data_IF_724987158598
#
_entry.id   IF_724987158598
#
_cell.length_a   1.000
_cell.length_b   1.000
_cell.length_c   1.000
_cell.angle_alpha   90.00
_cell.angle_beta   90.00
_cell.angle_gamma   90.00
#
_symmetry.space_group_name_H-M   'P 1'
#
loop_
_entity.id
_entity.type
_entity.pdbx_description
1 polymer ?
#
# COMPACT_ATOMS: atom_id res chain seq x y z
N UNK A 1 31.47 -96.07 47.71
CA UNK A 1 31.35 -95.76 46.66
C UNK A 1 32.14 -94.56 46.38
N UNK A 2 33.57 -95.18 46.10
CA UNK A 2 34.72 -94.52 45.98
C UNK A 2 34.87 -93.70 44.37
N UNK A 3 34.78 -92.65 44.41
CA UNK A 3 35.39 -91.65 43.22
C UNK A 3 36.25 -92.38 42.86
N UNK A 4 36.88 -92.34 41.32
CA UNK A 4 38.34 -93.41 40.84
C UNK A 4 39.32 -92.91 41.37
N UNK A 5 40.09 -93.89 41.49
CA UNK A 5 41.48 -93.83 42.17
C UNK A 5 42.26 -92.41 40.98
N UNK A 6 43.01 -91.71 41.26
CA UNK A 6 43.80 -90.47 40.36
C UNK A 6 45.05 -91.27 39.79
N UNK A 7 45.14 -92.25 40.21
CA UNK A 7 46.13 -93.22 39.34
C UNK A 7 45.41 -94.74 39.08
N UNK A 8 45.80 -94.72 37.37
CA UNK A 8 45.50 -95.45 36.90
C UNK A 8 44.82 -97.15 37.29
N UNK A 9 43.29 -96.78 36.97
CA UNK A 9 42.27 -98.38 37.17
C UNK A 9 42.62 -99.44 36.26
N UNK A 10 42.84 -100.48 36.27
CA UNK A 10 42.78 -101.63 35.46
C UNK A 10 41.29 -101.75 34.73
N UNK A 11 40.45 -101.64 35.17
CA UNK A 11 39.22 -101.46 34.43
C UNK A 11 39.09 -100.30 33.02
N UNK A 12 39.81 -98.77 33.28
CA UNK A 12 39.85 -98.13 33.09
C UNK A 12 40.77 -97.94 31.75
N UNK A 13 41.30 -98.65 31.63
CA UNK A 13 42.89 -98.72 30.66
C UNK A 13 42.74 -98.14 29.54
N UNK A 14 43.37 -97.96 28.88
CA UNK A 14 43.53 -97.36 27.55
C UNK A 14 42.98 -97.94 26.33
N UNK A 15 43.46 -99.25 26.84
CA UNK A 15 43.22 -100.56 25.96
C UNK A 15 42.16 -101.42 25.34
N UNK A 16 41.29 -101.24 26.33
CA UNK A 16 39.77 -101.60 26.67
C UNK A 16 39.21 -100.37 26.12
N UNK A 17 39.38 -99.33 25.27
CA UNK A 17 38.61 -98.01 24.88
C UNK A 17 38.52 -98.79 23.37
N UNK A 18 37.54 -99.37 22.28
CA UNK A 18 37.85 -100.11 20.90
C UNK A 18 36.99 -99.19 19.66
N UNK A 19 37.78 -98.89 18.95
CA UNK A 19 37.19 -98.41 17.88
C UNK A 19 37.53 -96.90 17.37
N UNK A 20 36.92 -96.26 16.22
CA UNK A 20 37.74 -94.93 16.25
C UNK A 20 36.92 -93.54 16.81
N UNK A 21 35.93 -94.06 17.86
CA UNK A 21 35.07 -93.35 18.37
C UNK A 21 35.42 -93.34 20.33
N UNK A 22 36.24 -94.01 20.79
CA UNK A 22 37.08 -94.17 21.86
C UNK A 22 35.69 -94.26 23.07
N UNK A 23 35.09 -95.57 23.21
CA UNK A 23 34.05 -95.77 24.16
C UNK A 23 34.30 -96.93 24.78
N UNK A 24 33.73 -96.86 25.79
CA UNK A 24 33.67 -98.26 26.67
C UNK A 24 32.46 -98.65 27.31
N UNK A 25 31.78 -99.69 26.70
CA UNK A 25 30.67 -100.68 27.51
C UNK A 25 30.58 -101.24 28.50
N UNK A 26 30.06 -101.34 29.52
CA UNK A 26 30.17 -102.14 30.40
C UNK A 26 28.54 -102.39 31.25
N UNK A 27 27.81 -103.34 31.41
CA UNK A 27 26.89 -103.51 31.53
C UNK A 27 25.65 -102.35 30.90
N UNK A 28 25.54 -102.65 30.03
CA UNK A 28 24.48 -101.63 29.70
C UNK A 28 24.92 -100.33 29.17
N UNK A 29 26.28 -99.69 29.99
CA UNK A 29 26.21 -98.30 30.11
C UNK A 29 27.23 -98.16 29.35
N UNK A 30 27.65 -97.24 28.57
CA UNK A 30 28.59 -96.53 27.33
C UNK A 30 29.04 -95.47 28.13
N UNK A 31 30.17 -95.67 28.28
CA UNK A 31 31.45 -94.33 29.42
C UNK A 31 31.94 -93.78 27.99
N UNK A 32 32.56 -92.57 28.17
CA UNK A 32 33.15 -91.93 27.40
C UNK A 32 35.00 -91.93 27.94
N UNK A 33 35.46 -91.83 27.05
CA UNK A 33 37.36 -91.58 27.95
C UNK A 33 37.07 -89.94 27.75
N UNK A 34 37.75 -89.57 28.93
CA UNK A 34 37.81 -88.28 29.22
C UNK A 34 39.01 -87.71 28.12
N UNK A 35 37.86 -87.08 27.24
CA UNK A 35 39.03 -86.48 26.02
C UNK A 35 38.40 -87.17 24.82
N UNK A 36 38.00 -88.59 24.69
CA UNK A 36 37.85 -88.97 23.45
C UNK A 36 36.42 -87.78 22.53
N UNK A 37 36.62 -87.88 21.17
CA UNK A 37 35.77 -87.23 20.17
C UNK A 37 34.15 -88.22 20.14
N UNK A 38 33.40 -87.72 20.17
CA UNK A 38 31.47 -88.66 20.01
C UNK A 38 30.99 -87.55 19.33
N UNK A 39 30.28 -88.00 18.41
CA UNK A 39 29.32 -87.46 17.67
C UNK A 39 27.99 -88.18 18.10
N UNK A 40 27.16 -87.89 18.88
CA UNK A 40 26.27 -88.18 19.53
C UNK A 40 24.41 -87.63 18.76
N UNK A 41 23.67 -88.04 18.48
CA UNK A 41 22.77 -87.74 17.86
C UNK A 41 21.95 -86.73 18.39
N UNK A 42 22.01 -86.90 20.06
CA UNK A 42 21.58 -86.00 20.90
C UNK A 42 22.08 -86.15 22.71
N UNK A 43 22.50 -84.70 23.21
CA UNK A 43 23.54 -84.66 24.10
C UNK A 43 21.95 -84.05 25.18
N UNK A 44 22.22 -84.60 26.32
CA UNK A 44 21.21 -83.85 27.14
C UNK A 44 22.47 -84.30 28.86
N UNK A 45 22.20 -83.09 29.20
CA UNK A 45 22.97 -82.85 30.83
C UNK A 45 21.76 -82.53 31.98
N UNK A 46 22.16 -82.96 32.96
CA UNK A 46 20.72 -82.47 33.76
C UNK A 46 21.69 -81.34 34.67
N UNK A 47 22.47 -80.45 34.61
CA UNK A 47 23.49 -79.60 34.90
C UNK A 47 23.79 -78.49 33.77
N UNK A 48 24.51 -77.60 34.36
CA UNK A 48 25.49 -76.96 33.55
C UNK A 48 26.02 -77.56 32.61
N UNK A 49 26.39 -77.39 31.28
CA UNK A 49 26.97 -77.72 30.33
C UNK A 49 28.24 -77.02 30.10
N UNK A 50 29.24 -77.27 31.04
CA UNK A 50 30.37 -76.67 31.01
C UNK A 50 31.58 -77.11 30.03
N UNK A 51 31.14 -76.69 28.79
CA UNK A 51 32.06 -77.38 27.27
C UNK A 51 32.78 -76.54 26.95
N UNK A 52 34.16 -76.72 27.11
CA UNK A 52 35.28 -75.88 26.27
C UNK A 52 34.73 -74.97 25.28
N UNK A 53 33.68 -75.50 23.85
CA UNK A 53 33.03 -74.96 22.76
C UNK A 53 31.78 -75.70 22.65
N UNK A 54 30.45 -74.77 22.13
CA UNK A 54 29.85 -75.44 21.16
C UNK A 54 29.76 -75.38 19.82
N UNK A 55 29.61 -76.36 18.95
CA UNK A 55 29.66 -76.62 17.80
C UNK A 55 28.49 -77.28 17.32
N UNK A 56 28.06 -76.17 16.38
CA UNK A 56 26.21 -76.63 15.60
C UNK A 56 27.23 -76.85 14.18
N UNK A 57 26.32 -78.07 13.80
CA UNK A 57 27.19 -78.24 11.98
C UNK A 57 27.98 -78.00 11.71
N UNK A 58 29.56 -78.32 12.56
CA UNK A 58 30.87 -78.16 12.00
C UNK A 58 31.28 -76.84 12.67
N UNK A 59 30.51 -75.38 12.98
CA UNK A 59 30.82 -74.75 13.01
C UNK A 59 30.42 -74.01 14.50
N UNK A 60 31.54 -73.23 14.89
CA UNK A 60 31.64 -73.16 16.85
C UNK A 60 30.32 -72.01 16.87
N UNK A 61 29.29 -72.43 17.75
CA UNK A 61 28.56 -71.45 18.07
C UNK A 61 28.61 -70.47 19.26
N UNK A 62 29.07 -69.05 19.04
CA UNK A 62 29.62 -68.26 20.14
C UNK A 62 28.58 -68.01 20.88
N UNK A 63 28.42 -68.66 22.66
CA UNK A 63 26.65 -68.36 22.75
C UNK A 63 27.06 -67.40 24.48
N UNK A 64 28.25 -66.61 24.15
CA UNK A 64 28.86 -65.66 24.98
C UNK A 64 28.07 -64.36 25.04
N UNK A 65 27.17 -64.47 24.31
CA UNK A 65 26.05 -63.31 24.51
C UNK A 65 24.90 -63.84 25.55
N UNK A 66 24.68 -65.11 25.74
CA UNK A 66 23.31 -65.30 26.21
C UNK A 66 23.07 -65.72 27.87
N UNK A 67 24.32 -65.64 28.53
CA UNK A 67 24.57 -65.29 29.89
C UNK A 67 24.08 -64.54 31.22
N UNK A 68 23.09 -64.15 31.17
CA UNK A 68 22.22 -62.97 32.56
C UNK A 68 22.24 -61.94 31.72
N UNK A 69 21.59 -62.25 30.55
CA UNK A 69 21.05 -60.37 29.81
C UNK A 69 19.72 -61.08 29.64
N UNK A 70 18.80 -59.93 29.70
CA UNK A 70 17.14 -60.01 29.43
C UNK A 70 17.50 -58.95 27.82
N UNK A 71 16.76 -60.15 27.30
CA UNK A 71 16.30 -59.00 25.79
C UNK A 71 15.82 -57.45 26.58
N UNK A 72 16.29 -55.93 25.86
CA UNK A 72 16.23 -55.55 25.97
C UNK A 72 17.31 -54.71 27.40
N UNK A 73 18.25 -55.20 27.45
CA UNK A 73 19.18 -54.13 28.23
C UNK A 73 20.78 -55.01 27.85
N UNK A 74 21.23 -53.77 26.81
CA UNK A 74 22.28 -53.89 26.15
C UNK A 74 23.32 -53.53 27.26
N UNK A 75 24.48 -54.06 27.16
CA UNK A 75 25.60 -54.31 28.79
C UNK A 75 26.80 -54.41 26.96
N UNK A 76 27.52 -52.67 27.34
CA UNK A 76 28.52 -52.24 26.59
C UNK A 76 29.47 -53.71 25.90
N UNK A 77 29.49 -53.79 24.49
CA UNK A 77 30.45 -54.66 24.08
C UNK A 77 29.88 -56.14 24.01
N UNK A 78 28.85 -56.32 24.26
CA UNK A 78 28.04 -57.71 24.00
C UNK A 78 27.07 -57.99 22.43
N UNK A 79 26.96 -58.93 21.89
CA UNK A 79 25.77 -59.07 20.79
C UNK A 79 24.56 -58.40 21.09
N UNK A 80 24.10 -57.63 19.89
CA UNK A 80 22.81 -56.69 19.97
C UNK A 80 21.48 -57.86 19.51
N UNK A 81 20.51 -58.74 20.00
CA UNK A 81 20.45 -59.67 19.94
C UNK A 81 18.47 -58.56 20.00
N UNK A 82 18.09 -59.54 19.10
CA UNK A 82 16.94 -58.13 18.36
C UNK A 82 15.91 -59.34 18.94
N UNK A 83 14.36 -58.87 19.42
CA UNK A 83 13.65 -59.56 19.75
C UNK A 83 12.58 -60.38 18.84
N UNK A 84 11.78 -61.02 19.07
CA UNK A 84 10.84 -61.61 17.92
C UNK A 84 10.11 -60.64 17.49
N UNK A 85 9.77 -59.20 17.21
CA UNK A 85 9.52 -58.68 16.33
C UNK A 85 10.78 -58.00 15.89
N UNK A 86 12.19 -58.38 16.02
CA UNK A 86 13.17 -57.32 15.21
C UNK A 86 13.85 -56.66 15.91
N UNK A 87 12.78 -55.76 16.99
CA UNK A 87 12.80 -54.98 17.78
C UNK A 87 14.44 -54.95 18.52
N UNK A 88 14.68 -53.75 19.06
CA UNK A 88 16.02 -53.23 19.61
C UNK A 88 15.17 -51.91 20.88
N UNK A 89 15.65 -52.12 21.92
CA UNK A 89 15.33 -51.20 22.93
C UNK A 89 16.44 -50.82 24.01
N UNK A 90 16.46 -49.67 24.64
CA UNK A 90 16.96 -49.21 25.86
C UNK A 90 18.62 -49.12 24.97
N UNK A 91 18.92 -48.56 23.91
CA UNK A 91 20.04 -47.77 23.53
C UNK A 91 19.96 -46.97 24.36
N UNK A 92 21.29 -46.34 25.14
CA UNK A 92 21.47 -45.32 25.69
C UNK A 92 21.79 -44.21 24.67
N UNK A 93 22.83 -43.94 23.74
CA UNK A 93 22.84 -43.29 22.51
C UNK A 93 23.06 -44.26 21.34
N UNK A 94 22.67 -44.01 20.44
CA UNK A 94 23.31 -44.64 18.93
C UNK A 94 23.60 -43.72 18.31
N UNK A 95 25.06 -44.04 17.89
CA UNK A 95 25.73 -43.55 16.99
C UNK A 95 25.70 -43.88 15.51
N UNK A 96 25.40 -43.53 14.30
CA UNK A 96 25.58 -44.30 13.20
C UNK A 96 25.97 -43.07 12.21
N UNK A 97 26.54 -43.39 11.01
CA UNK A 97 27.17 -42.47 9.87
C UNK A 97 25.42 -42.18 9.23
N UNK A 98 24.76 -43.32 8.97
CA UNK A 98 23.66 -43.37 8.48
C UNK A 98 22.96 -44.09 8.82
N UNK A 99 21.30 -42.96 9.35
CA UNK A 99 20.08 -43.80 10.40
C UNK A 99 19.16 -44.15 8.65
N UNK A 100 18.31 -45.26 8.48
CA UNK A 100 17.83 -45.32 7.67
C UNK A 100 16.20 -45.95 8.40
N UNK A 101 15.69 -45.26 8.10
CA UNK A 101 14.09 -45.47 8.83
C UNK A 101 13.10 -44.07 9.00
N UNK A 102 11.79 -45.08 9.72
CA UNK A 102 11.09 -43.99 10.07
C UNK A 102 11.28 -43.80 11.47
N UNK A 103 11.24 -42.43 12.03
CA UNK A 103 11.18 -42.46 13.58
C UNK A 103 9.71 -41.83 13.87
N UNK A 104 9.14 -42.81 14.84
CA UNK A 104 7.48 -42.58 15.51
C UNK A 104 7.24 -41.79 16.18
N UNK A 105 8.02 -41.22 16.99
CA UNK A 105 7.58 -39.96 17.84
C UNK A 105 6.54 -38.93 17.65
N UNK A 106 5.88 -38.89 18.68
CA UNK A 106 5.25 -37.99 17.89
C UNK A 106 5.64 -35.98 18.48
N UNK A 107 6.71 -36.04 19.33
CA UNK A 107 7.33 -34.87 19.77
C UNK A 107 8.45 -35.26 19.41
N UNK A 108 9.54 -34.60 19.02
CA UNK A 108 11.22 -34.92 18.70
C UNK A 108 11.86 -33.27 19.39
N UNK A 109 11.90 -33.23 20.67
CA UNK A 109 12.04 -32.02 21.12
C UNK A 109 13.92 -31.85 21.12
N UNK A 110 14.51 -32.71 20.57
CA UNK A 110 15.74 -32.92 21.00
C UNK A 110 16.67 -32.66 19.47
N UNK A 111 16.10 -32.69 18.52
CA UNK A 111 16.90 -32.24 17.30
C UNK A 111 16.76 -30.63 17.17
N UNK A 112 18.14 -30.49 16.90
CA UNK A 112 18.32 -28.93 17.09
C UNK A 112 18.95 -28.82 15.75
N UNK A 113 19.61 -29.98 15.05
CA UNK A 113 19.76 -29.35 13.66
C UNK A 113 19.39 -30.57 12.55
N UNK A 114 19.26 -30.51 11.22
CA UNK A 114 19.06 -31.18 10.24
C UNK A 114 19.81 -30.82 8.82
N UNK A 115 20.60 -31.85 8.53
CA UNK A 115 20.79 -31.58 6.98
C UNK A 115 20.46 -30.70 6.14
N UNK A 116 20.29 -30.88 4.30
CA UNK A 116 19.52 -30.85 3.79
C UNK A 116 17.89 -31.57 3.82
N UNK A 117 17.08 -30.62 3.94
CA UNK A 117 15.67 -31.20 4.38
C UNK A 117 14.86 -30.83 2.63
N UNK A 118 14.91 -32.16 1.82
CA UNK A 118 14.33 -31.87 0.90
C UNK A 118 13.16 -31.69 0.17
N UNK A 119 12.10 -32.73 1.12
CA UNK A 119 10.97 -32.16 1.43
C UNK A 119 10.51 -32.50 2.49
N UNK A 120 9.77 -31.30 3.33
CA UNK A 120 8.40 -31.55 4.51
C UNK A 120 7.08 -31.32 4.70
N UNK A 121 6.64 -32.39 4.37
CA UNK A 121 4.60 -32.19 4.90
C UNK A 121 4.79 -32.26 5.81
N UNK A 122 3.90 -31.02 6.90
CA UNK A 122 3.38 -31.23 8.01
C UNK A 122 2.03 -30.59 8.24
N UNK A 123 0.95 -31.53 8.50
CA UNK A 123 -0.43 -31.74 8.47
C UNK A 123 -0.44 -30.44 9.85
N UNK A 124 0.04 -29.89 10.44
CA UNK A 124 -0.39 -28.66 11.06
C UNK A 124 0.93 -27.63 11.07
N UNK A 125 0.53 -26.71 12.09
CA UNK A 125 1.35 -25.41 12.20
C UNK A 125 2.56 -25.45 12.34
N UNK A 126 3.74 -25.18 11.50
CA UNK A 126 5.24 -24.98 11.45
C UNK A 126 5.48 -24.11 12.40
N UNK A 127 6.02 -23.89 13.90
CA UNK A 127 6.23 -23.10 14.90
C UNK A 127 7.56 -22.90 14.65
N UNK A 128 8.06 -21.88 14.37
CA UNK A 128 9.28 -21.26 14.30
C UNK A 128 9.84 -20.08 13.65
N UNK A 129 10.78 -19.82 13.56
CA UNK A 129 11.53 -18.71 13.04
C UNK A 129 11.68 -18.67 11.67
N UNK A 130 11.68 -18.56 10.57
CA UNK A 130 12.27 -18.90 9.34
C UNK A 130 13.27 -17.69 9.11
N UNK A 131 14.18 -17.87 9.71
CA UNK A 131 16.20 -17.33 9.73
C UNK A 131 16.66 -16.51 8.56
N UNK A 132 16.03 -17.16 7.05
CA UNK A 132 17.12 -16.81 5.93
C UNK A 132 16.49 -15.53 5.73
N UNK A 133 17.50 -14.50 4.96
CA UNK A 133 17.15 -12.88 4.62
C UNK A 133 16.35 -13.20 3.34
N UNK A 134 16.75 -13.98 2.97
CA UNK A 134 15.85 -14.13 1.35
C UNK A 134 15.38 -15.52 1.03
N UNK A 135 13.93 -15.82 0.75
CA UNK A 135 13.03 -16.68 0.49
C UNK A 135 12.61 -16.90 -0.39
N UNK A 136 13.30 -16.83 -1.43
CA UNK A 136 12.92 -17.25 -3.06
C UNK A 136 11.75 -18.14 -3.25
N UNK A 137 11.78 -19.41 -2.43
CA UNK A 137 10.70 -20.06 -3.10
C UNK A 137 9.42 -20.43 -2.78
N UNK A 138 9.25 -19.26 -1.93
CA UNK A 138 8.03 -18.79 -1.06
C UNK A 138 7.16 -18.41 -2.33
N UNK A 139 6.30 -19.15 -3.25
CA UNK A 139 5.44 -18.46 -4.09
C UNK A 139 3.69 -18.28 -4.04
N UNK A 140 3.67 -18.84 -2.82
CA UNK A 140 2.63 -18.63 -2.17
C UNK A 140 2.25 -19.24 -0.51
N UNK A 141 1.43 -18.47 0.11
CA UNK A 141 0.81 -18.34 1.23
C UNK A 141 -0.36 -18.73 1.22
N UNK A 142 -0.73 -19.79 2.50
CA UNK A 142 -2.26 -19.73 2.48
C UNK A 142 -3.15 -18.58 3.29
N UNK A 143 -3.54 -18.63 4.38
CA UNK A 143 -4.32 -17.87 4.97
C UNK A 143 -3.10 -17.02 6.04
N UNK A 144 -3.04 -15.77 5.82
CA UNK A 144 -1.88 -15.20 6.73
C UNK A 144 -3.13 -13.88 7.26
N UNK A 145 -3.16 -14.42 9.30
CA UNK A 145 -3.77 -13.84 9.80
C UNK A 145 -3.61 -12.22 10.15
N UNK A 146 -2.09 -12.05 10.34
CA UNK A 146 -1.35 -10.93 10.59
C UNK A 146 0.37 -11.13 9.95
N UNK A 147 0.54 -9.99 9.45
CA UNK A 147 1.70 -10.14 8.96
C UNK A 147 2.02 -8.50 9.31
N UNK A 148 3.51 -8.44 10.22
CA UNK A 148 4.21 -7.43 11.06
C UNK A 148 5.46 -7.25 10.28
N UNK A 149 5.83 -6.20 9.00
CA UNK A 149 7.11 -6.59 8.74
C UNK A 149 7.67 -5.09 9.44
N UNK A 150 8.69 -5.01 9.87
CA UNK A 150 9.77 -4.16 10.41
C UNK A 150 10.35 -3.56 9.33
N UNK A 151 10.90 -3.77 7.81
CA UNK A 151 10.76 -3.04 6.67
C UNK A 151 9.56 -2.99 5.77
N UNK A 152 9.98 -2.24 4.70
CA UNK A 152 9.41 -2.20 3.29
C UNK A 152 8.58 -3.48 3.06
N UNK A 153 7.33 -3.32 2.31
CA UNK A 153 6.45 -4.52 1.40
C UNK A 153 6.48 -3.84 0.17
N UNK A 154 7.56 -4.67 -0.62
CA UNK A 154 7.78 -4.71 -2.47
C UNK A 154 6.85 -5.35 -3.12
N UNK A 155 5.74 -4.94 -3.47
CA UNK A 155 4.82 -5.82 -4.43
C UNK A 155 3.88 -5.37 -4.91
N UNK A 156 2.61 -5.83 -5.72
CA UNK A 156 1.44 -5.23 -5.80
C UNK A 156 0.05 -6.07 -4.93
N UNK A 157 -0.31 -5.13 -4.59
CA UNK A 157 -2.04 -5.40 -4.19
C UNK A 157 -2.56 -5.28 -4.73
N UNK A 158 -3.86 -6.47 -5.21
CA UNK A 158 -4.06 -6.43 -6.59
C UNK A 158 -5.41 -7.13 -6.08
N UNK A 159 -5.92 -6.75 -5.10
CA UNK A 159 -7.14 -6.26 -4.08
C UNK A 159 -7.72 -5.01 -4.60
N UNK A 160 -9.07 -4.85 -5.52
CA UNK A 160 -9.70 -3.43 -6.22
C UNK A 160 -10.03 -3.01 -5.26
N UNK A 161 -10.29 -3.28 -3.62
CA UNK A 161 -10.76 -2.05 -2.69
C UNK A 161 -9.84 -2.90 -1.73
N UNK A 162 -9.66 -1.70 -0.87
CA UNK A 162 -8.91 -1.81 0.67
C UNK A 162 -9.16 -0.59 1.57
N UNK A 163 -10.39 -1.33 1.98
CA UNK A 163 -11.18 -0.62 3.05
C UNK A 163 -11.00 -0.06 4.25
N UNK A 164 -9.61 -1.27 4.68
CA UNK A 164 -8.94 -0.76 5.96
C UNK A 164 -7.74 -0.56 5.71
N UNK A 165 -7.21 0.44 5.03
CA UNK A 165 -6.30 1.21 4.61
C UNK A 165 -6.53 2.65 5.62
N UNK A 166 -6.34 2.97 6.98
CA UNK A 166 -7.12 4.07 7.71
C UNK A 166 -5.87 5.05 7.35
N UNK A 167 -4.10 4.81 7.56
CA UNK A 167 -3.58 5.87 6.80
C UNK A 167 -2.22 5.20 6.10
N UNK A 168 -1.61 6.31 4.91
CA UNK A 168 -0.82 5.97 4.85
C UNK A 168 0.66 6.68 5.73
N UNK A 169 2.05 6.07 5.72
CA UNK A 169 2.97 6.97 5.88
C UNK A 169 3.20 7.89 4.85
N UNK A 170 4.53 7.91 4.33
CA UNK A 170 5.33 9.18 3.41
C UNK A 170 4.83 8.39 2.13
N UNK A 171 3.71 8.75 1.32
CA UNK A 171 3.27 8.61 -0.09
C UNK A 171 4.24 9.40 -0.74
N UNK A 172 5.13 8.67 -1.91
CA UNK A 172 5.97 9.93 -2.62
C UNK A 172 4.99 10.58 -3.96
N UNK A 173 4.47 9.30 -4.05
CA UNK A 173 3.75 9.51 -5.63
C UNK A 173 2.10 8.30 -5.37
N UNK A 174 1.71 9.15 -5.95
CA UNK A 174 -0.14 8.31 -6.24
C UNK A 174 -0.80 8.03 -7.59
N UNK A 175 -0.61 7.25 -8.20
CA UNK A 175 -1.24 6.87 -9.77
C UNK A 175 -2.45 6.42 -9.38
N UNK A 176 -3.99 7.16 -9.52
CA UNK A 176 -5.02 6.99 -9.32
C UNK A 176 -5.79 7.18 -11.15
N UNK A 177 -6.31 6.46 -11.79
CA UNK A 177 -6.59 6.10 -12.93
C UNK A 177 -8.31 6.59 -13.18
N UNK A 178 -9.01 6.11 -11.64
CA UNK A 178 -10.44 6.31 -11.53
C UNK A 178 -10.55 7.93 -10.66
N UNK A 179 -11.65 8.44 -10.56
CA UNK A 179 -11.87 8.78 -9.30
C UNK A 179 -10.73 9.17 -7.82
N UNK A 180 -10.45 10.20 -7.15
CA UNK A 180 -10.01 10.35 -5.88
C UNK A 180 -11.79 10.92 -5.30
N UNK A 181 -11.82 10.23 -4.68
CA UNK A 181 -13.10 10.51 -3.36
C UNK A 181 -12.50 10.98 -2.20
N UNK A 182 -12.95 12.14 -1.67
CA UNK A 182 -12.63 12.44 -0.15
C UNK A 182 -12.38 14.11 -0.10
N UNK A 183 -11.60 14.42 1.14
CA UNK A 183 -11.47 15.45 1.56
C UNK A 183 -9.81 15.50 1.48
N UNK A 184 -8.98 16.98 0.50
CA UNK A 184 -7.57 17.09 0.54
C UNK A 184 -7.26 18.38 1.68
N UNK A 185 -7.35 17.65 3.23
CA UNK A 185 -7.44 18.58 4.24
C UNK A 185 -5.65 19.04 4.69
N UNK A 186 -5.32 19.93 4.00
CA UNK A 186 -4.34 20.72 4.44
C UNK A 186 -4.64 22.19 4.17
N UNK A 187 -3.89 22.70 5.22
CA UNK A 187 -4.38 24.54 5.80
C UNK A 187 -3.81 25.00 4.27
N UNK A 188 -2.64 24.33 3.53
CA UNK A 188 -2.01 25.25 2.33
C UNK A 188 -1.67 24.28 1.41
N UNK A 189 -2.01 24.29 0.15
CA UNK A 189 -1.82 22.88 -1.27
C UNK A 189 -0.99 23.81 -2.14
N UNK A 190 0.27 24.11 -1.73
CA UNK A 190 1.15 24.76 -2.64
C UNK A 190 1.49 24.22 -4.07
N UNK A 191 1.39 23.19 -4.02
CA UNK A 191 1.81 22.16 -5.13
C UNK A 191 0.54 21.18 -6.24
N UNK A 192 -0.36 21.95 -5.42
CA UNK A 192 -1.87 22.06 -6.73
C UNK A 192 -1.52 23.25 -7.89
N UNK A 193 -1.07 22.81 -8.96
CA UNK A 193 -0.74 23.50 -10.06
C UNK A 193 -1.51 23.59 -11.47
N UNK A 194 -2.49 22.41 -11.29
CA UNK A 194 -3.85 22.38 -12.32
C UNK A 194 -4.91 21.91 -11.63
N UNK A 195 -5.86 21.81 -11.98
CA UNK A 195 -6.90 21.34 -11.66
C UNK A 195 -7.88 20.73 -13.30
N UNK A 196 -8.89 19.94 -13.07
CA UNK A 196 -9.67 19.72 -14.29
C UNK A 196 -10.58 20.33 -14.25
N UNK A 197 -11.83 19.83 -14.55
CA UNK A 197 -13.36 21.01 -14.66
C UNK A 197 -14.10 21.02 -12.83
N UNK A 198 -13.88 22.22 -12.34
CA UNK A 198 -14.41 22.28 -11.30
C UNK A 198 -16.07 22.63 -11.57
N UNK A 199 -17.19 22.10 -10.77
CA UNK A 199 -18.51 22.00 -10.98
C UNK A 199 -18.69 23.12 -9.85
N UNK A 200 -18.12 23.53 -9.26
CA UNK A 200 -17.98 25.12 -8.10
C UNK A 200 -16.79 24.74 -7.37
N UNK A 201 -16.99 25.61 -6.50
CA UNK A 201 -15.74 26.38 -5.64
C UNK A 201 -15.96 26.85 -4.77
N UNK A 202 -15.94 26.86 -3.51
CA UNK A 202 -15.86 27.80 -2.35
C UNK A 202 -14.64 27.74 -1.64
N UNK A 203 -14.36 28.80 -1.44
CA UNK A 203 -13.33 29.63 -0.06
C UNK A 203 -13.74 30.18 0.52
N UNK A 204 -13.08 29.18 2.23
CA UNK A 204 -13.40 30.52 3.32
C UNK A 204 -12.32 31.40 3.79
N UNK A 205 -11.29 31.91 3.07
CA UNK A 205 -10.35 32.31 3.25
C UNK A 205 -9.45 33.37 2.67
N UNK A 206 -10.01 33.79 0.88
CA UNK A 206 -9.47 34.24 -0.15
C UNK A 206 -10.23 34.54 -0.76
N UNK A 207 -10.29 35.53 -2.21
CA UNK A 207 -10.73 35.93 -3.23
C UNK A 207 -10.30 34.94 -4.44
N UNK A 208 -10.94 34.24 -5.68
CA UNK A 208 -10.20 33.88 -6.73
C UNK A 208 -9.43 34.82 -7.33
N UNK A 209 -8.06 34.64 -7.41
CA UNK A 209 -6.79 35.24 -8.11
C UNK A 209 -6.71 34.91 -9.56
N UNK A 210 -7.36 35.53 -10.42
CA UNK A 210 -7.10 35.01 -11.85
C UNK A 210 -6.01 35.23 -12.31
N UNK A 211 -4.56 34.76 -12.56
CA UNK A 211 -3.41 35.64 -13.07
C UNK A 211 -3.12 34.62 -14.13
N UNK A 212 -3.55 35.48 -15.30
CA UNK A 212 -3.57 35.51 -17.10
C UNK A 212 -2.24 35.17 -17.47
N UNK A 213 -2.40 34.07 -18.07
CA UNK A 213 -1.26 33.85 -19.24
C UNK A 213 -1.84 34.44 -20.42
N UNK A 214 -0.75 35.31 -21.55
CA UNK A 214 -1.34 36.29 -22.78
C UNK A 214 -2.16 35.79 -23.17
N UNK A 215 -3.34 36.72 -23.89
CA UNK A 215 -4.41 36.06 -24.70
C UNK A 215 -5.73 36.20 -25.17
N UNK A 216 -6.05 36.07 -23.56
CA UNK A 216 -7.32 36.81 -23.38
C UNK A 216 -8.11 35.88 -21.88
N UNK A 217 -8.88 36.91 -21.40
CA UNK A 217 -9.87 36.46 -20.15
C UNK A 217 -11.32 37.61 -20.23
N UNK A 218 -12.13 36.89 -20.46
CA UNK A 218 -13.51 37.63 -19.53
C UNK A 218 -13.18 36.58 -18.02
N UNK A 219 -13.22 37.55 -16.99
CA UNK A 219 -13.89 36.23 -15.64
C UNK A 219 -15.36 36.23 -15.61
N UNK A 220 -15.87 34.74 -16.62
CA UNK A 220 -17.25 35.37 -17.33
C UNK A 220 -18.24 34.65 -15.66
N UNK A 221 -18.84 35.25 -15.25
CA UNK A 221 -19.19 35.40 -14.42
C UNK A 221 -21.11 34.76 -15.18
N UNK A 222 -21.31 33.93 -15.36
CA UNK A 222 -22.70 33.66 -16.26
C UNK A 222 -24.16 33.69 -15.15
N UNK A 223 -24.97 34.19 -15.42
CA UNK A 223 -26.49 34.27 -15.40
C UNK A 223 -26.60 32.52 -14.96
N UNK A 224 -27.31 31.77 -13.22
CA UNK A 224 -28.05 30.58 -13.13
C UNK A 224 -29.55 30.96 -13.63
N UNK A 225 -29.97 30.12 -14.35
CA UNK A 225 -31.09 30.31 -15.35
C UNK A 225 -32.33 30.77 -13.99
N UNK A 226 -32.07 30.02 -12.73
CA UNK A 226 -33.02 30.47 -12.02
C UNK A 226 -32.84 31.66 -10.95
N UNK A 227 -32.20 32.23 -11.10
CA UNK A 227 -31.69 33.22 -10.51
C UNK A 227 -32.14 34.89 -11.00
N UNK A 228 -33.19 36.00 -10.34
CA UNK A 228 -33.73 37.03 -11.56
C UNK A 228 -32.47 37.92 -11.16
N UNK A 229 -31.57 37.85 -10.38
CA UNK A 229 -30.73 38.75 -10.59
C UNK A 229 -29.03 38.67 -10.59
N UNK A 230 -28.31 39.18 -11.07
CA UNK A 230 -26.84 38.91 -11.30
C UNK A 230 -26.44 40.06 -10.53
N UNK A 231 -25.33 39.38 -9.13
CA UNK A 231 -25.55 40.28 -8.89
C UNK A 231 -23.16 40.37 -8.58
N UNK A 232 -23.03 41.28 -9.14
CA UNK A 232 -20.97 40.95 -8.59
C UNK A 232 -20.92 42.21 -7.46
N UNK A 233 -20.92 41.82 -6.62
CA UNK A 233 -20.33 42.16 -5.15
C UNK A 233 -18.90 42.46 -5.15
N UNK A 234 -18.44 44.18 -4.51
CA UNK A 234 -17.18 44.37 -4.89
C UNK A 234 -17.53 44.65 -3.32
N UNK A 235 -16.98 44.49 -2.35
CA UNK A 235 -16.99 44.74 -0.49
C UNK A 235 -15.79 45.30 -0.15
N UNK A 236 -15.93 46.45 0.10
CA UNK A 236 -14.39 46.91 1.01
C UNK A 236 -15.00 46.96 2.62
N UNK A 237 -13.98 46.44 3.46
CA UNK A 237 -13.80 47.06 5.08
C UNK A 237 -13.34 48.42 5.24
N UNK A 238 -12.77 49.16 4.20
CA UNK A 238 -12.14 50.13 4.38
C UNK A 238 -11.19 50.49 3.07
N UNK A 239 -11.63 51.56 2.20
CA UNK A 239 -11.60 52.20 1.25
C UNK A 239 -12.60 52.21 -0.27
N UNK A 240 -11.97 52.83 -1.27
CA UNK A 240 -13.29 53.02 -2.40
C UNK A 240 -13.27 51.38 -3.17
N UNK A 241 -14.45 51.30 -3.73
CA UNK A 241 -14.74 50.05 -4.40
C UNK A 241 -14.98 50.76 -5.93
N UNK A 242 -14.02 50.54 -6.87
CA UNK A 242 -14.14 50.73 -8.08
C UNK A 242 -14.23 49.39 -9.00
N UNK A 243 -14.74 50.07 -10.03
CA UNK A 243 -14.80 49.34 -11.72
C UNK A 243 -13.82 50.36 -12.46
N UNK A 244 -12.30 49.92 -12.25
CA UNK A 244 -11.99 50.87 -13.54
C UNK A 244 -10.77 49.91 -14.28
N UNK A 245 -10.75 50.24 -15.96
CA UNK A 245 -9.11 50.08 -16.48
C UNK A 245 -7.91 50.79 -15.94
N UNK A 246 -7.40 50.21 -15.66
CA UNK A 246 -6.08 50.31 -14.83
C UNK A 246 -4.66 50.86 -16.35
N UNK A 247 -5.26 50.54 -17.30
CA UNK A 247 -4.54 51.03 -18.53
C UNK A 247 -5.22 51.94 -19.18
N UNK A 248 -4.67 52.36 -20.80
CA UNK A 248 -5.71 53.09 -21.64
C UNK A 248 -6.92 52.37 -22.50
N UNK A 249 -7.79 51.93 -21.98
CA UNK A 249 -8.80 51.25 -22.11
C UNK A 249 -10.24 52.09 -21.63
N UNK A 250 -11.16 51.95 -22.38
CA UNK A 250 -12.31 52.01 -22.53
C UNK A 250 -13.19 50.88 -21.28
N UNK A 251 -14.00 51.70 -20.18
CA UNK A 251 -14.95 51.18 -19.93
C UNK A 251 -16.22 51.35 -19.90
N UNK A 252 -17.10 49.99 -20.45
CA UNK A 252 -18.08 49.95 -21.50
C UNK A 252 -19.74 49.50 -20.27
N UNK A 253 -20.42 50.23 -20.25
CA UNK A 253 -21.93 49.41 -19.46
C UNK A 253 -22.66 48.97 -20.64
N UNK A 254 -23.28 48.03 -21.05
CA UNK A 254 -24.51 47.78 -22.24
C UNK A 254 -25.52 47.34 -21.93
N UNK A 255 -26.79 46.66 -23.11
CA UNK A 255 -27.55 45.57 -23.21
C UNK A 255 -27.74 45.75 -24.43
N UNK A 256 -28.45 44.49 -24.50
CA UNK A 256 -28.63 43.91 -25.63
C UNK A 256 -27.26 43.71 -26.86
N UNK A 257 -26.28 43.33 -26.34
CA UNK A 257 -25.01 43.85 -26.97
C UNK A 257 -24.66 45.22 -27.63
N UNK A 258 -25.35 46.52 -27.14
CA UNK A 258 -24.96 47.99 -27.37
C UNK A 258 -24.72 48.31 -26.07
N UNK A 259 -23.25 48.79 -26.22
CA UNK A 259 -23.01 50.03 -25.45
C UNK A 259 -23.81 51.43 -25.29
N UNK A 260 -24.04 51.80 -24.17
CA UNK A 260 -25.22 52.09 -23.74
C UNK A 260 -23.99 52.95 -22.76
N UNK A 261 -23.70 52.88 -22.15
CA UNK A 261 -22.55 53.69 -20.89
C UNK A 261 -20.85 53.52 -21.22
N UNK A 262 -20.56 54.64 -21.67
CA UNK A 262 -18.92 54.62 -22.35
C UNK A 262 -18.24 55.55 -21.02
N UNK A 263 -17.34 55.71 -20.56
CA UNK A 263 -15.75 55.99 -20.02
C UNK A 263 -14.86 55.69 -21.07
N UNK A 264 -14.12 56.67 -21.70
CA UNK A 264 -13.21 56.42 -22.48
C UNK A 264 -12.05 56.43 -21.93
N UNK A 265 -10.48 56.36 -22.38
CA UNK A 265 -9.33 55.61 -21.37
C UNK A 265 -9.33 57.69 -21.41
N UNK A 266 -9.37 58.29 -21.77
CA UNK A 266 -9.34 59.63 -21.79
C UNK A 266 -10.28 60.41 -20.62
N UNK A 267 -11.04 59.91 -20.38
CA UNK A 267 -11.80 60.69 -18.81
C UNK A 267 -13.03 60.98 -20.00
N UNK A 268 -13.50 60.87 -21.05
CA UNK A 268 -15.00 61.17 -21.14
C UNK A 268 -15.98 60.44 -21.70
N UNK A 269 -17.22 60.68 -20.84
CA UNK A 269 -18.37 59.86 -20.41
C UNK A 269 -19.26 60.08 -21.58
N UNK A 270 -19.60 58.93 -22.25
CA UNK A 270 -20.91 59.13 -23.24
C UNK A 270 -22.42 58.26 -22.58
N UNK A 271 -23.49 59.10 -22.82
CA UNK A 271 -23.86 58.33 -22.35
C UNK A 271 -25.18 57.75 -24.17
N UNK A 272 -25.13 56.70 -24.09
CA UNK A 272 -25.72 56.31 -25.23
C UNK A 272 -25.22 56.77 -26.64
N UNK A 273 -23.48 56.80 -26.68
CA UNK A 273 -22.72 57.40 -27.25
C UNK A 273 -20.98 56.92 -27.10
N UNK A 274 -20.49 56.09 -27.63
CA UNK A 274 -19.18 55.52 -27.34
C UNK A 274 -18.23 56.37 -27.85
N UNK A 275 -18.72 57.50 -28.50
CA UNK A 275 -17.66 58.77 -29.11
C UNK A 275 -17.81 59.98 -28.50
N UNK A 276 -17.71 59.98 -27.45
CA UNK A 276 -18.03 61.28 -26.78
C UNK A 276 -16.97 62.96 -26.80
N UNK A 277 -17.78 63.91 -27.66
CA UNK A 277 -16.47 64.87 -28.01
C UNK A 277 -16.80 65.62 -26.99
N UNK A 278 -17.21 65.52 -25.85
CA UNK A 278 -17.05 66.28 -24.86
C UNK A 278 -16.60 65.60 -23.73
N UNK A 279 -16.40 66.40 -22.40
CA UNK A 279 -16.47 65.42 -21.77
C UNK A 279 -17.66 64.93 -21.00
N UNK A 280 -18.76 65.24 -20.90
CA UNK A 280 -20.31 64.50 -20.69
C UNK A 280 -20.70 64.68 -21.97
N UNK A 281 -20.97 63.51 -23.04
CA UNK A 281 -22.17 63.56 -23.99
C UNK A 281 -22.97 62.60 -23.99
N UNK A 282 -24.25 63.23 -24.51
CA UNK A 282 -25.37 62.64 -24.05
C UNK A 282 -26.19 62.68 -25.96
N UNK A 283 -26.08 61.32 -26.46
CA UNK A 283 -26.92 61.14 -27.94
C UNK A 283 -28.34 60.70 -27.63
N UNK A 284 -29.19 61.97 -27.20
CA UNK A 284 -30.39 61.60 -26.62
C UNK A 284 -30.79 62.91 -26.09
N UNK A 285 -32.04 62.88 -26.04
CA UNK A 285 -32.45 63.69 -24.63
C UNK A 285 -32.55 63.57 -23.52
N UNK A 286 -31.94 64.34 -22.71
CA UNK A 286 -32.09 64.53 -21.17
C UNK A 286 -32.82 65.27 -20.26
N UNK A 287 -33.33 64.41 -19.45
CA UNK A 287 -34.36 64.77 -18.10
C UNK A 287 -33.96 64.84 -17.00
N UNK A 288 -34.14 66.04 -15.92
CA UNK A 288 -33.29 65.99 -15.02
C UNK A 288 -34.45 67.03 -13.85
N UNK A 289 -34.57 66.99 -12.75
CA UNK A 289 -35.37 67.92 -12.18
C UNK A 289 -34.76 69.25 -11.86
N UNK A 290 -33.29 69.58 -11.69
CA UNK A 290 -32.67 70.47 -11.58
C UNK A 290 -31.53 70.38 -12.39
N UNK A 291 -31.06 71.75 -13.11
CA UNK A 291 -30.05 71.62 -14.20
C UNK A 291 -29.44 72.96 -13.46
N UNK A 292 -27.93 72.50 -12.98
CA UNK A 292 -27.18 73.90 -12.46
C UNK A 292 -25.82 73.96 -13.31
N UNK A 293 -25.42 75.40 -14.00
CA UNK A 293 -24.07 75.62 -14.50
C UNK A 293 -23.65 76.26 -13.65
N UNK A 294 -22.58 76.14 -13.09
CA UNK A 294 -20.97 76.57 -12.61
C UNK A 294 -21.80 76.89 -10.88
N UNK A 295 -22.33 75.66 -10.56
CA UNK A 295 -23.28 76.23 -9.48
C UNK A 295 -24.12 76.83 -8.94
N UNK A 296 -24.54 77.38 -9.70
CA UNK A 296 -26.05 78.31 -10.61
C UNK A 296 -27.02 77.59 -10.98
N UNK A 297 -28.18 77.37 -10.47
CA UNK A 297 -29.45 76.53 -10.66
C UNK A 297 -30.15 77.73 -11.70
N UNK A 298 -30.36 76.78 -12.61
CA UNK A 298 -30.87 77.09 -14.17
C UNK A 298 -32.15 77.65 -13.89
N UNK A 299 -33.06 78.73 -13.53
CA UNK A 299 -34.50 79.21 -13.36
C UNK A 299 -35.41 79.14 -14.65
N UNK A 300 -34.81 79.70 -15.87
CA UNK A 300 -35.14 79.89 -16.87
C UNK A 300 -35.91 78.14 -17.46
N UNK A 301 -37.06 78.75 -17.91
CA UNK A 301 -38.36 77.72 -18.54
C UNK A 301 -37.31 77.04 -19.26
N UNK A 302 -38.39 75.54 -20.18
CA UNK A 302 -37.69 75.46 -21.51
C UNK A 302 -38.01 76.38 -22.57
N UNK A 303 -39.09 77.36 -22.26
CA UNK A 303 -39.39 77.95 -23.11
C UNK A 303 -38.88 79.52 -23.82
N UNK A 304 -37.98 79.49 -22.46
CA UNK A 304 -36.83 80.54 -22.23
C UNK A 304 -35.55 80.26 -22.92
N UNK A 305 -35.28 79.25 -22.40
CA UNK A 305 -34.05 78.04 -22.94
C UNK A 305 -34.05 78.42 -24.56
N UNK A 306 -35.52 77.93 -25.69
CA UNK A 306 -35.20 77.60 -26.23
C UNK A 306 -35.65 79.16 -27.09
N UNK A 307 -35.90 79.99 -26.61
CA UNK A 307 -35.83 81.25 -27.15
C UNK A 307 -34.69 82.39 -27.47
N UNK A 308 -33.98 81.94 -26.15
CA UNK A 308 -32.33 82.78 -26.27
C UNK A 308 -31.49 81.96 -27.22
N UNK A 309 -31.43 81.06 -27.79
CA UNK A 309 -30.96 80.74 -28.91
C UNK A 309 -31.56 81.98 -30.26
N UNK A 310 -33.06 81.83 -30.50
CA UNK A 310 -33.63 82.72 -31.27
C UNK A 310 -33.02 84.60 -31.84
N UNK A 311 -32.63 85.22 -29.83
CA UNK A 311 -32.46 86.44 -29.84
C UNK A 311 -30.82 86.89 -29.78
N UNK A 312 -30.34 85.91 -30.46
CA UNK A 312 -28.93 86.42 -30.80
C UNK A 312 -28.49 87.19 -32.32
N UNK A 313 -29.99 86.85 -33.12
CA UNK A 313 -30.36 88.23 -33.62
C UNK A 313 -31.61 88.46 -34.07
N UNK A 314 -31.82 89.54 -32.70
CA UNK A 314 -33.06 90.61 -32.75
C UNK A 314 -33.15 91.04 -34.52
N UNK A 315 -33.97 90.87 -35.38
CA UNK A 315 -34.49 91.10 -36.49
C UNK A 315 -35.21 92.15 -36.57
N UNK A 316 -35.27 93.18 -35.64
CA UNK A 316 -36.14 94.06 -34.86
C UNK A 316 -34.91 95.31 -34.53
N UNK A 317 -33.55 95.23 -34.67
CA UNK A 317 -33.43 96.34 -34.54
C UNK A 317 -33.74 97.52 -35.23
N UNK A 318 -34.38 98.47 -34.81
CA UNK A 318 -35.06 100.20 -35.34
C UNK A 318 -33.66 100.98 -35.90
N UNK A 319 -32.42 100.34 -35.46
CA UNK A 319 -31.61 101.76 -35.90
C UNK A 319 -31.27 101.73 -37.52
N UNK A 320 -32.16 100.91 -38.44
CA UNK A 320 -32.55 101.43 -39.99
C UNK A 320 -33.27 102.06 -40.79
N UNK A 321 -34.19 102.26 -40.02
CA UNK A 321 -35.73 102.99 -40.24
C UNK A 321 -35.63 104.44 -39.99
N UNK A 322 -35.02 105.38 -39.41
CA UNK A 322 -34.69 106.67 -38.55
C UNK A 322 -33.69 107.47 -39.53
N UNK A 323 -32.89 106.31 -40.20
CA UNK A 323 -31.73 107.18 -41.38
C UNK A 323 -32.60 107.51 -42.29
N UNK A 324 -33.37 106.66 -42.45
CA UNK A 324 -34.28 107.02 -43.99
C UNK A 324 -35.50 107.83 -44.15
N UNK A 325 -35.80 107.69 -42.89
CA UNK A 325 -36.44 108.64 -42.62
C UNK A 325 -35.66 110.65 -42.72
N UNK A 326 -34.50 110.36 -42.44
CA UNK A 326 -33.71 111.91 -42.31
C UNK A 326 -33.65 112.24 -43.71
N UNK A 327 -32.95 111.23 -44.50
CA UNK A 327 -32.85 111.73 -46.15
C UNK A 327 -34.09 112.34 -46.57
N UNK A 328 -35.10 111.56 -46.45
CA UNK A 328 -36.22 111.62 -46.97
C UNK A 328 -37.04 113.38 -46.80
N UNK A 329 -36.71 113.84 -45.28
CA UNK A 329 -36.90 114.83 -44.90
C UNK A 329 -35.85 116.60 -45.66
N UNK A 330 -34.64 115.40 -45.88
CA UNK A 330 -33.51 116.49 -46.05
C UNK A 330 -33.50 116.93 -48.01
N UNK A 331 -34.15 116.29 -48.83
CA UNK A 331 -34.51 116.31 -50.00
C UNK A 331 -35.90 117.23 -50.67
N UNK A 332 -36.48 117.80 -49.32
CA UNK A 332 -37.17 119.04 -49.69
C UNK A 332 -37.84 120.36 -49.62
N UNK A 333 -36.07 120.42 -48.97
CA UNK A 333 -35.77 122.26 -49.13
C UNK A 333 -34.30 122.32 -49.32
N UNK A 334 -34.43 122.26 -50.61
CA UNK A 334 -33.24 122.79 -51.54
C UNK A 334 -34.10 123.41 -53.26
#
# INVERSE_FOLDING_TARGET
>A
MSLPPTTNSPIFNSSFYLGSNDYLTIADKRYQKLGGTGVFSSLSVAGGLDCGSLTIGGSIVDLSSLSGVTAGTITASKLVMVDANKDVSSFRNLTATNFYGIIQTSAQPNITSLGTLSSLTVSGSIAGTLSTATQPNITSLGTLSSLTVSGSIAGTLSTAAQPNITSLGTLTSLNVSGLISGTLSTATQPNITSLGTLSSLSLSGGGITHTQSAGGNVASFTKSAAVSTFTVGIASSGGACDLRTTTANDLYFGANNTRRFAIKSGGNVGINTTSPSYQLDVSGSFNSTSFYMNGTLVTATASDLNSACRQQFPQTSTIFYDEVAAIHALQRHW
#
